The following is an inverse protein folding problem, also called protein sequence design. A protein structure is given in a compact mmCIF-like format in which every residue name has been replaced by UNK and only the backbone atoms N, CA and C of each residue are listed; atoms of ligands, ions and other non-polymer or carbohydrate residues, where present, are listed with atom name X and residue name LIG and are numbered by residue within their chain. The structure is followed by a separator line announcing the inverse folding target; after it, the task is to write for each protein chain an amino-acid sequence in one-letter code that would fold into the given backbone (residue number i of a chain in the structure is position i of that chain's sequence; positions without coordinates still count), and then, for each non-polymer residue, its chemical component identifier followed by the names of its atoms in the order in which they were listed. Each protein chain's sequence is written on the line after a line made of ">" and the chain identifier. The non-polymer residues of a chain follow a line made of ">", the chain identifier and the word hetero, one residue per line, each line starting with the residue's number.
data_IF_089830093187
#
_entry.id   IF_089830093187
#
_cell.length_a   1.000
_cell.length_b   1.000
_cell.length_c   1.000
_cell.angle_alpha   90.00
_cell.angle_beta   90.00
_cell.angle_gamma   90.00
#
_symmetry.space_group_name_H-M   'P 1'
#
loop_
_entity.id
_entity.type
_entity.pdbx_description
1 polymer ?
#
# COMPACT_ATOMS: atom_id res chain seq x y z
N UNK A 1 -29.33 -3.55 -31.90
CA UNK A 1 -28.20 -2.80 -31.60
C UNK A 1 -27.46 -3.26 -30.43
N UNK A 2 -27.20 -5.06 -30.79
CA UNK A 2 -26.15 -5.03 -29.61
C UNK A 2 -25.08 -5.34 -29.88
N UNK A 3 -24.21 -4.90 -30.96
CA UNK A 3 -23.00 -4.90 -31.20
C UNK A 3 -22.19 -3.72 -30.43
N UNK A 4 -23.07 -2.48 -30.82
CA UNK A 4 -21.98 -1.43 -29.90
C UNK A 4 -22.05 -1.65 -28.37
N UNK A 5 -23.02 -2.00 -27.59
CA UNK A 5 -22.97 -2.57 -26.32
C UNK A 5 -21.49 -3.18 -25.71
N UNK A 6 -21.80 -4.68 -26.78
CA UNK A 6 -20.33 -5.35 -26.55
C UNK A 6 -19.19 -4.62 -26.81
N UNK A 7 -18.83 -3.85 -27.99
CA UNK A 7 -17.54 -3.13 -28.09
C UNK A 7 -17.67 -2.25 -26.92
N UNK A 8 -18.04 -1.41 -26.51
CA UNK A 8 -18.02 -0.42 -25.25
C UNK A 8 -17.99 -1.77 -23.91
N UNK A 9 -18.72 -2.43 -23.62
CA UNK A 9 -17.83 -3.27 -22.55
C UNK A 9 -16.62 -4.03 -22.83
N UNK A 10 -15.85 -4.42 -24.54
CA UNK A 10 -14.56 -4.96 -24.31
C UNK A 10 -13.33 -3.31 -24.04
N UNK A 11 -14.05 -2.08 -24.84
CA UNK A 11 -13.23 -1.08 -24.13
C UNK A 11 -13.15 -0.41 -22.76
N UNK A 12 -13.90 -1.11 -22.23
CA UNK A 12 -14.24 -0.70 -20.86
C UNK A 12 -12.87 -1.52 -19.89
N UNK A 13 -13.18 -2.75 -20.65
CA UNK A 13 -12.55 -3.98 -19.81
C UNK A 13 -11.44 -3.50 -20.28
N UNK A 14 -10.92 -3.39 -20.96
CA UNK A 14 -9.14 -3.07 -21.33
C UNK A 14 -9.01 -2.19 -20.59
N UNK A 15 -9.61 -1.05 -20.76
CA UNK A 15 -9.07 0.14 -19.34
C UNK A 15 -8.87 0.24 -18.47
N UNK A 16 -10.13 -0.70 -18.17
CA UNK A 16 -9.48 -1.60 -16.49
C UNK A 16 -8.18 -2.14 -16.59
N UNK A 17 -7.80 -3.22 -17.15
CA UNK A 17 -6.81 -4.04 -16.50
C UNK A 17 -5.93 -3.01 -17.30
N UNK A 18 -5.35 -1.91 -18.10
CA UNK A 18 -4.38 -1.34 -18.44
C UNK A 18 -4.57 -0.15 -16.83
N UNK A 19 -5.69 0.24 -16.38
CA UNK A 19 -5.17 0.68 -15.55
C UNK A 19 -4.48 0.48 -14.33
N UNK A 20 -5.34 -0.80 -13.79
CA UNK A 20 -4.17 -1.90 -12.93
C UNK A 20 -3.59 -2.22 -13.18
N UNK A 21 -2.69 -2.75 -14.42
CA UNK A 21 -1.31 -3.25 -14.72
C UNK A 21 -0.31 -1.52 -14.43
N UNK A 22 -0.54 -0.62 -15.08
CA UNK A 22 -0.01 0.79 -14.54
C UNK A 22 -0.21 1.56 -13.28
N UNK A 23 -0.90 0.88 -12.45
CA UNK A 23 -1.12 1.54 -10.98
C UNK A 23 -0.18 0.29 -10.33
N UNK A 24 -0.28 -1.44 -10.78
CA UNK A 24 0.34 -2.21 -10.31
C UNK A 24 2.37 -1.71 -10.04
N UNK A 25 2.29 -1.58 -11.39
CA UNK A 25 3.71 -0.72 -11.54
C UNK A 25 3.95 0.11 -10.90
N UNK A 26 3.27 0.89 -10.78
CA UNK A 26 3.68 2.37 -9.95
C UNK A 26 3.89 2.23 -8.65
N UNK A 27 2.89 1.28 -8.07
CA UNK A 27 3.54 1.10 -6.88
C UNK A 27 5.06 0.54 -6.26
N UNK A 28 5.16 -0.01 -7.19
CA UNK A 28 7.07 -0.76 -6.79
C UNK A 28 7.03 -1.42 -5.54
N UNK A 29 6.02 -2.68 -5.81
CA UNK A 29 6.58 -3.02 -4.48
C UNK A 29 7.80 -3.92 -4.19
N UNK A 30 8.20 -4.49 -3.66
CA UNK A 30 9.90 -5.28 -3.85
C UNK A 30 9.67 -6.65 -4.17
N UNK A 31 8.32 -7.43 -4.11
CA UNK A 31 7.88 -8.79 -5.02
C UNK A 31 6.53 -8.53 -4.95
N UNK A 32 5.67 -9.47 -6.08
CA UNK A 32 4.13 -9.56 -5.82
C UNK A 32 4.12 -10.70 -4.73
N UNK A 33 3.25 -10.22 -3.77
CA UNK A 33 2.85 -11.17 -3.07
C UNK A 33 1.46 -11.28 -2.72
N UNK A 34 0.46 -12.20 -2.62
CA UNK A 34 -0.95 -12.64 -2.49
C UNK A 34 -0.68 -13.13 -0.96
N UNK A 35 -1.94 -12.45 -0.15
CA UNK A 35 -2.36 -13.46 1.11
C UNK A 35 -2.53 -14.46 1.03
N UNK A 36 -2.78 -15.32 -0.51
CA UNK A 36 -2.96 -16.74 -0.29
C UNK A 36 -1.67 -17.29 -0.28
N UNK A 37 -0.55 -16.94 -0.32
CA UNK A 37 0.81 -17.43 -0.17
C UNK A 37 1.84 -17.37 1.43
N UNK A 38 0.39 -16.73 1.75
CA UNK A 38 1.12 -16.43 3.47
C UNK A 38 0.61 -17.16 4.42
N UNK A 39 1.77 -18.29 4.82
CA UNK A 39 1.65 -18.67 5.74
C UNK A 39 1.68 -18.48 7.34
N UNK A 40 0.26 -18.24 8.04
CA UNK A 40 -0.06 -17.45 9.51
C UNK A 40 0.09 -18.76 10.72
N UNK A 41 1.01 -19.90 10.23
CA UNK A 41 1.04 -21.00 11.09
C UNK A 41 2.44 -20.37 11.88
N UNK A 42 3.48 -19.92 10.60
CA UNK A 42 4.83 -19.64 10.90
C UNK A 42 5.29 -18.23 11.20
N UNK A 43 4.22 -17.26 11.40
CA UNK A 43 4.27 -16.41 12.06
C UNK A 43 3.51 -15.92 13.39
N UNK A 44 3.85 -14.98 13.88
CA UNK A 44 3.08 -13.98 15.33
C UNK A 44 1.97 -12.92 14.72
N UNK A 45 1.99 -12.60 13.58
CA UNK A 45 0.67 -12.14 13.02
C UNK A 45 -0.97 -12.32 12.99
N UNK A 46 -1.37 -11.82 14.32
CA UNK A 46 -2.90 -12.40 14.23
C UNK A 46 -3.50 -12.35 12.54
N UNK A 47 -4.53 -13.21 12.15
CA UNK A 47 -4.85 -13.69 10.58
C UNK A 47 -6.33 -12.66 10.49
N UNK A 48 -6.80 -13.11 12.02
CA UNK A 48 -8.25 -12.32 11.75
C UNK A 48 -8.18 -11.05 11.34
N UNK A 49 -6.65 -10.32 12.18
CA UNK A 49 -6.75 -8.64 11.77
C UNK A 49 -6.39 -8.65 10.56
N UNK A 50 -5.41 -9.54 9.95
CA UNK A 50 -4.95 -9.70 8.61
C UNK A 50 -5.87 -9.59 7.39
N UNK A 51 -6.87 -10.94 7.97
CA UNK A 51 -8.13 -11.10 6.98
C UNK A 51 -8.90 -9.55 6.70
N UNK A 52 -9.09 -9.11 8.38
CA UNK A 52 -10.02 -7.69 8.31
C UNK A 52 -9.39 -6.75 7.56
N UNK A 53 -7.74 -6.55 7.22
CA UNK A 53 -7.10 -5.29 6.50
C UNK A 53 -7.06 -5.99 5.70
N UNK A 54 -7.43 -7.03 5.17
CA UNK A 54 -7.10 -6.95 3.27
C UNK A 54 -8.58 -6.83 2.43
N UNK A 55 -9.58 -6.43 3.34
CA UNK A 55 -10.95 -5.80 2.81
C UNK A 55 -10.58 -4.81 2.70
N UNK A 56 -9.88 -4.03 2.91
CA UNK A 56 -9.46 -3.14 2.46
C UNK A 56 -10.02 -1.80 2.90
N UNK A 57 -11.23 -2.14 3.98
CA UNK A 57 -12.56 -0.90 4.62
C UNK A 57 -11.54 -0.15 5.47
N UNK A 58 -10.77 0.01 6.07
CA UNK A 58 -9.81 1.12 7.04
C UNK A 58 -9.43 2.23 5.80
N UNK A 59 -8.90 2.09 4.31
CA UNK A 59 -8.92 2.79 3.59
C UNK A 59 -10.26 4.04 3.11
N UNK A 60 -11.09 3.86 3.52
CA UNK A 60 -12.57 4.70 3.52
C UNK A 60 -12.58 5.50 5.04
N UNK A 61 -12.32 5.24 5.87
CA UNK A 61 -12.49 6.08 7.04
C UNK A 61 -10.91 6.74 6.66
N UNK A 62 -9.85 6.33 5.98
CA UNK A 62 -8.48 7.42 6.11
C UNK A 62 -7.72 6.68 7.36
N UNK A 63 -7.43 5.38 8.16
CA UNK A 63 -6.91 4.88 8.78
C UNK A 63 -5.85 4.56 8.77
N UNK A 64 -4.91 4.76 9.69
CA UNK A 64 -3.63 4.13 9.41
C UNK A 64 -3.16 2.88 10.28
N UNK A 65 -2.95 2.05 9.52
CA UNK A 65 -2.07 0.18 9.98
C UNK A 65 -0.88 0.62 10.33
N UNK A 66 -0.54 0.21 11.28
CA UNK A 66 1.03 0.34 12.03
C UNK A 66 1.43 -1.92 12.73
N UNK A 67 2.09 -1.99 11.10
CA UNK A 67 2.36 -3.79 11.47
C UNK A 67 3.77 -3.56 12.65
N UNK A 68 3.84 -4.11 13.75
CA UNK A 68 4.92 -4.19 14.86
C UNK A 68 4.88 -5.59 15.19
N UNK A 69 6.29 -6.24 14.83
CA UNK A 69 6.67 -7.36 15.77
C UNK A 69 8.17 -7.69 14.69
N UNK A 70 8.92 -8.48 15.32
CA UNK A 70 10.36 -9.05 14.79
C UNK A 70 10.45 -8.97 13.87
N UNK A 71 11.92 -9.26 13.10
CA UNK A 71 12.33 -9.02 12.00
C UNK A 71 11.62 -10.86 11.09
N UNK A 72 11.46 -11.02 9.87
CA UNK A 72 11.09 -12.35 9.40
C UNK A 72 9.78 -12.78 10.16
N UNK A 73 8.74 -12.03 10.46
CA UNK A 73 7.30 -12.10 11.02
C UNK A 73 6.39 -11.91 9.38
N UNK A 74 6.83 -11.57 8.57
CA UNK A 74 5.91 -11.09 7.01
C UNK A 74 5.08 -10.01 7.68
N UNK A 75 5.50 -8.92 7.66
CA UNK A 75 4.60 -7.83 7.42
C UNK A 75 5.19 -7.18 6.55
N UNK A 76 6.24 -6.96 6.10
CA UNK A 76 6.42 -6.79 4.67
C UNK A 76 5.38 -7.63 3.65
N UNK A 77 5.15 -8.80 3.43
CA UNK A 77 4.76 -9.73 2.72
C UNK A 77 2.98 -9.24 3.33
N UNK A 78 2.72 -8.79 4.19
CA UNK A 78 0.92 -8.96 4.83
C UNK A 78 0.81 -7.17 3.73
N UNK A 79 1.73 -6.15 4.07
CA UNK A 79 1.34 -4.90 3.77
C UNK A 79 0.89 -5.02 2.13
N UNK A 80 2.52 -5.30 1.46
CA UNK A 80 2.86 -6.25 -0.06
C UNK A 80 1.22 -6.46 -0.45
N UNK A 81 0.17 -7.97 0.46
CA UNK A 81 -0.31 -8.13 -0.29
C UNK A 81 -1.66 -7.29 0.01
N UNK A 82 -1.93 -6.49 1.12
CA UNK A 82 -3.25 -5.65 1.39
C UNK A 82 -2.72 -4.25 0.13
N UNK A 83 -1.21 -4.06 -0.33
CA UNK A 83 -1.28 -3.12 -1.31
C UNK A 83 -1.76 -3.25 -2.60
N UNK A 84 -1.63 -4.98 -2.76
CA UNK A 84 -1.80 -5.59 -3.96
C UNK A 84 -3.66 -5.68 -4.31
N UNK A 85 -4.12 -6.10 -3.66
CA UNK A 85 -5.69 -6.54 -2.97
C UNK A 85 -6.63 -4.99 -3.42
N UNK A 86 -5.64 -3.84 -2.84
CA UNK A 86 -6.36 -2.66 -3.17
C UNK A 86 -5.79 -2.24 -4.21
N UNK A 87 -5.18 -2.42 -5.35
CA UNK A 87 -4.93 -2.19 -6.94
C UNK A 87 -6.28 -3.19 -7.75
N UNK A 88 -5.75 -4.20 -7.31
CA UNK A 88 -6.55 -5.44 -8.27
C UNK A 88 -8.14 -5.26 -7.85
N UNK A 89 -8.37 -5.42 -6.87
CA UNK A 89 -9.75 -5.11 -6.66
C UNK A 89 -10.72 -3.44 -5.89
N UNK A 90 -10.02 -2.75 -5.16
CA UNK A 90 -10.48 -1.73 -5.38
C UNK A 90 -10.03 -0.41 -5.86
N UNK A 91 -9.41 -0.65 -7.20
CA UNK A 91 -8.44 0.36 -8.02
C UNK A 91 -7.87 1.25 -7.22
N UNK A 92 -7.42 1.43 -6.13
CA UNK A 92 -6.78 2.58 -5.23
C UNK A 92 -5.35 2.47 -5.86
N UNK A 93 -4.84 3.62 -5.82
CA UNK A 93 -3.55 4.71 -6.21
C UNK A 93 -2.90 3.83 -4.69
N UNK A 94 -2.01 3.00 -4.85
CA UNK A 94 -1.21 2.23 -3.36
C UNK A 94 0.49 2.54 -4.41
N UNK A 95 1.39 2.64 -3.52
CA UNK A 95 2.76 3.49 -3.50
C UNK A 95 3.18 2.13 -2.18
N UNK A 96 4.24 2.04 -2.20
CA UNK A 96 5.32 1.09 -1.29
C UNK A 96 6.53 2.08 -1.45
N UNK A 97 7.33 2.24 -0.02
CA UNK A 97 8.24 2.83 0.15
C UNK A 97 8.78 2.32 1.15
N UNK A 98 10.78 1.72 0.95
CA UNK A 98 10.78 1.39 2.10
C UNK A 98 11.44 3.28 2.97
N UNK A 99 11.40 3.11 4.08
CA UNK A 99 11.60 4.21 4.91
C UNK A 99 12.90 5.01 4.95
N UNK A 100 13.99 4.19 4.34
CA UNK A 100 15.29 4.59 4.19
C UNK A 100 15.16 4.81 2.61
N UNK A 101 14.36 4.90 1.02
CA UNK A 101 14.57 5.20 0.34
C UNK A 101 13.36 6.64 -0.13
N UNK A 102 12.37 6.42 0.77
CA UNK A 102 11.99 7.78 1.40
C UNK A 102 12.66 9.28 1.93
N UNK A 103 13.56 8.59 2.72
CA UNK A 103 14.11 9.60 3.31
C UNK A 103 15.16 10.09 2.87
N UNK A 104 15.70 9.55 1.88
CA UNK A 104 16.64 9.50 0.51
C UNK A 104 16.42 10.42 -0.25
N UNK A 105 15.23 10.15 -0.72
CA UNK A 105 14.72 11.04 -1.74
C UNK A 105 13.86 11.68 -1.68
N UNK A 106 13.35 12.38 -0.44
CA UNK A 106 13.23 13.97 0.50
C UNK A 106 14.14 14.54 0.78
N UNK A 107 15.49 14.00 1.51
CA UNK A 107 16.68 15.01 1.04
C UNK A 107 17.34 15.47 -0.06
N UNK A 108 17.36 14.65 -0.86
CA UNK A 108 17.78 15.06 -2.17
C UNK A 108 16.81 16.06 -2.75
N UNK A 109 15.52 15.86 -2.65
CA UNK A 109 14.50 16.82 -2.99
C UNK A 109 14.37 18.13 -2.46
N UNK A 110 15.03 18.67 -1.19
CA UNK A 110 15.07 19.75 -0.41
C UNK A 110 16.93 20.22 -0.93
N UNK A 111 17.65 19.31 -0.69
CA UNK A 111 18.96 20.07 -1.79
C UNK A 111 18.64 20.79 -2.97
N UNK A 112 18.32 19.77 -3.75
CA UNK A 112 17.83 20.86 -5.27
C UNK A 112 16.66 21.62 -5.15
N UNK A 113 16.38 22.35 -3.81
CA UNK A 113 15.56 23.25 -3.63
C UNK A 113 14.08 23.54 -4.10
N UNK A 114 13.91 22.12 -4.34
CA UNK A 114 12.33 21.58 -4.71
C UNK A 114 11.50 20.86 -4.10
N UNK A 115 11.93 21.40 -2.62
CA UNK A 115 10.98 20.52 -1.17
C UNK A 115 9.31 20.52 -1.22
N UNK A 116 8.67 19.33 -1.44
CA UNK A 116 7.44 19.16 -1.32
C UNK A 116 6.67 18.71 -2.32
N UNK A 117 7.31 18.29 -3.79
CA UNK A 117 6.67 17.76 -5.15
C UNK A 117 6.60 16.01 -4.32
N UNK A 118 7.33 15.33 -3.99
CA UNK A 118 6.68 14.20 -3.15
C UNK A 118 5.82 14.22 -2.16
N UNK A 119 5.69 14.76 -1.35
CA UNK A 119 4.60 15.04 -0.34
C UNK A 119 3.34 15.50 -1.16
N UNK A 120 3.37 16.12 -2.60
CA UNK A 120 2.11 16.79 -2.89
C UNK A 120 1.83 15.56 -3.78
N UNK A 121 3.03 14.88 -4.23
CA UNK A 121 2.48 13.17 -5.35
C UNK A 121 1.71 12.38 -4.14
N UNK A 122 2.54 12.56 -2.94
CA UNK A 122 1.80 11.11 -2.14
C UNK A 122 0.49 11.91 -1.53
N UNK A 123 -0.21 12.94 -1.64
CA UNK A 123 -1.40 13.58 -1.27
C UNK A 123 -2.47 13.04 -2.42
N UNK A 124 -2.00 12.33 -3.46
CA UNK A 124 -2.58 12.07 -4.87
C UNK A 124 -2.92 10.46 -4.70
N UNK A 125 -2.41 9.61 -3.73
CA UNK A 125 -2.29 8.37 -3.33
C UNK A 125 -3.76 8.13 -2.76
N UNK A 126 -4.36 6.91 -2.55
CA UNK A 126 -5.43 6.38 -1.86
C UNK A 126 -4.93 5.31 -0.33
N UNK A 127 -3.26 5.34 -0.50
CA UNK A 127 -3.09 4.44 0.34
C UNK A 127 -1.08 4.66 0.04
N UNK A 128 -0.52 4.96 1.24
CA UNK A 128 1.32 4.70 1.22
C UNK A 128 1.76 3.35 2.32
N UNK A 129 2.13 2.78 1.69
CA UNK A 129 2.62 1.46 2.57
C UNK A 129 4.46 2.06 2.79
N UNK A 130 4.87 2.14 4.10
CA UNK A 130 6.12 2.34 4.74
C UNK A 130 6.35 1.10 5.59
N UNK A 131 7.59 0.78 5.16
CA UNK A 131 8.06 -0.50 5.53
C UNK A 131 9.74 0.11 6.31
N UNK A 132 9.67 -1.07 7.07
CA UNK A 132 11.45 -0.56 7.99
C UNK A 132 11.12 0.70 8.88
N UNK A 133 9.61 1.31 9.26
CA UNK A 133 9.48 2.51 10.07
C UNK A 133 10.40 1.85 11.56
N UNK A 134 10.63 0.57 11.98
CA UNK A 134 11.46 0.54 13.42
C UNK A 134 12.28 0.98 14.03
N UNK A 135 12.83 1.16 13.04
CA UNK A 135 14.54 2.19 13.78
C UNK A 135 13.70 3.82 13.89
N UNK A 136 12.95 4.70 13.91
CA UNK A 136 12.73 5.99 14.11
C UNK A 136 12.20 5.92 15.88
N UNK A 137 12.85 6.62 16.44
CA UNK A 137 12.08 7.05 17.69
C UNK A 137 10.85 7.88 17.26
N UNK A 138 9.52 7.31 17.45
CA UNK A 138 8.18 8.21 17.19
C UNK A 138 8.30 9.09 18.69
N UNK A 139 9.11 10.62 18.25
CA UNK A 139 8.70 11.16 19.27
C UNK A 139 6.99 11.73 19.51
N UNK A 140 6.68 11.60 20.68
CA UNK A 140 5.40 12.38 21.32
C UNK A 140 4.79 13.25 20.34
N UNK A 141 4.13 13.60 19.58
CA UNK A 141 2.87 14.71 19.48
C UNK A 141 2.09 14.73 18.54
N UNK A 142 1.10 13.97 18.69
CA UNK A 142 -0.48 13.72 17.63
C UNK A 142 -0.03 12.60 17.16
N UNK A 143 0.08 11.26 17.50
CA UNK A 143 -0.65 9.88 16.60
C UNK A 143 -1.82 10.33 16.25
N UNK A 144 -1.94 9.98 15.05
CA UNK A 144 -3.52 8.96 14.37
C UNK A 144 -3.43 8.26 15.25
N UNK A 145 -4.35 7.64 15.79
CA UNK A 145 -5.10 6.46 16.09
C UNK A 145 -4.35 4.75 15.37
N UNK A 146 -2.97 4.73 15.67
CA UNK A 146 -3.28 3.04 15.03
C UNK A 146 -4.36 2.40 15.32
N UNK A 147 -4.81 1.66 14.30
CA UNK A 147 -5.54 0.74 14.03
C UNK A 147 -5.52 -0.74 14.45
N UNK A 148 -4.17 -0.65 14.43
CA UNK A 148 -3.46 -2.37 14.32
C UNK A 148 -2.32 -1.98 15.48
N UNK A 149 -1.78 -2.85 16.47
CA UNK A 149 -0.87 -3.15 17.34
C UNK A 149 -1.09 -4.34 17.19
N UNK A 150 -0.45 -5.19 16.62
CA UNK A 150 -0.69 -6.90 16.94
C UNK A 150 0.47 -7.28 18.18
#
# INVERSE_FOLDING_TARGET
>A
MPILSQLLKAELAEREVRSIAYHMKSARFPAYKDLSGFDFATSEINEATVRTLHRCEFMDGAQNVVLIGGPGTGKTHVATAIGVQAIEHHRRKVRFFSTIELVNALEQEKAKGKAGQIAEAMTKLDLVILDELGCLPFSGKRCARPVVSA
#
